data_IF_534707560209
#
_entry.id   IF_534707560209
#
_cell.length_a   1.000
_cell.length_b   1.000
_cell.length_c   1.000
_cell.angle_alpha   90.00
_cell.angle_beta   90.00
_cell.angle_gamma   90.00
#
_symmetry.space_group_name_H-M   'P 1'
#
loop_
_entity.id
_entity.type
_entity.pdbx_description
1 polymer ?
#
# COMPACT_ATOMS: atom_id res chain seq x y z
N UNK A 1 19.09 18.34 -12.26
CA UNK A 1 19.80 17.00 -12.56
C UNK A 1 18.54 15.96 -11.63
N UNK A 2 17.94 15.67 -12.33
CA UNK A 2 16.96 14.55 -11.02
C UNK A 2 17.34 13.22 -11.33
N UNK A 3 18.04 12.92 -10.15
CA UNK A 3 18.44 11.44 -10.27
C UNK A 3 17.54 10.17 -10.08
N UNK A 4 18.34 8.93 -10.70
CA UNK A 4 17.12 7.85 -10.28
C UNK A 4 16.72 8.34 -8.89
N UNK A 5 17.58 8.09 -7.88
CA UNK A 5 17.61 8.06 -6.61
C UNK A 5 16.44 8.96 -6.36
N UNK A 6 16.23 10.37 -6.56
CA UNK A 6 14.82 10.92 -6.28
C UNK A 6 13.29 10.57 -6.88
N UNK A 7 13.22 9.82 -8.01
CA UNK A 7 12.30 9.11 -8.25
C UNK A 7 11.89 8.11 -7.79
N UNK A 8 12.58 6.98 -7.44
CA UNK A 8 13.09 6.21 -6.62
C UNK A 8 12.10 6.43 -5.08
N UNK A 9 12.60 7.42 -4.87
CA UNK A 9 12.40 8.23 -3.61
C UNK A 9 10.58 8.69 -3.57
N UNK A 10 10.06 9.46 -4.45
CA UNK A 10 9.21 10.01 -5.33
C UNK A 10 7.88 8.61 -5.26
N UNK A 11 8.83 7.64 -5.93
CA UNK A 11 7.70 6.26 -6.21
C UNK A 11 7.58 5.69 -4.64
N UNK A 12 8.58 5.32 -3.92
CA UNK A 12 8.54 4.66 -2.49
C UNK A 12 7.71 5.46 -2.13
N UNK A 13 7.21 6.82 -1.33
CA UNK A 13 6.29 7.56 -1.14
C UNK A 13 4.70 6.78 -1.40
N UNK A 14 4.96 7.49 -2.93
CA UNK A 14 3.57 7.11 -3.26
C UNK A 14 2.86 5.89 -2.91
N UNK A 15 3.96 4.49 -2.82
CA UNK A 15 3.41 3.28 -2.62
C UNK A 15 3.19 3.18 -1.52
N UNK A 16 3.78 3.75 -0.64
CA UNK A 16 3.49 3.48 0.66
C UNK A 16 2.32 4.56 1.32
N UNK A 17 1.76 5.52 0.79
CA UNK A 17 0.40 6.01 0.69
C UNK A 17 -0.93 5.42 0.38
N UNK A 18 -0.45 4.71 -0.54
CA UNK A 18 -1.29 3.57 -1.57
C UNK A 18 -1.38 2.39 -1.29
N UNK A 19 -0.64 2.00 -0.62
CA UNK A 19 -0.93 0.82 0.43
C UNK A 19 -1.59 1.01 2.09
N UNK A 20 -1.03 2.08 2.74
CA UNK A 20 -1.55 2.80 3.72
C UNK A 20 -3.02 2.98 3.70
N UNK A 21 -3.88 3.89 2.79
CA UNK A 21 -4.89 4.42 2.16
C UNK A 21 -5.85 2.82 2.19
N UNK A 22 -5.12 1.71 1.36
CA UNK A 22 -6.02 0.53 1.30
C UNK A 22 -6.18 -0.25 2.46
N UNK A 23 -4.61 -0.33 3.70
CA UNK A 23 -5.19 -1.14 4.55
C UNK A 23 -6.17 -0.26 5.68
N UNK A 24 -6.10 1.24 5.41
CA UNK A 24 -7.11 2.20 6.45
C UNK A 24 -8.66 1.42 5.91
N UNK A 25 -8.65 1.62 4.65
CA UNK A 25 -9.82 1.04 3.52
C UNK A 25 -10.84 -0.23 4.69
N UNK A 26 -9.59 -1.26 4.59
CA UNK A 26 -9.62 -2.65 5.17
C UNK A 26 -10.11 -2.43 6.53
N UNK A 27 -9.57 -2.15 7.42
CA UNK A 27 -9.06 -1.97 8.52
C UNK A 27 -10.90 -1.01 9.29
N UNK A 28 -10.91 -0.39 8.76
CA UNK A 28 -12.10 0.52 8.56
C UNK A 28 -13.38 -0.78 8.60
N UNK A 29 -13.99 -1.37 7.56
CA UNK A 29 -14.51 -2.42 7.01
C UNK A 29 -14.49 -3.46 7.78
N UNK A 30 -13.21 -3.73 8.59
CA UNK A 30 -13.14 -4.91 9.59
C UNK A 30 -13.55 -4.52 11.12
N UNK A 31 -13.43 -3.39 11.62
CA UNK A 31 -13.98 -2.69 12.92
C UNK A 31 -15.19 -2.24 12.64
N UNK A 32 -16.14 -1.87 11.21
CA UNK A 32 -17.28 -1.61 11.04
C UNK A 32 -18.42 -2.86 10.86
N UNK A 33 -17.80 -4.22 10.92
CA UNK A 33 -18.51 -5.06 11.00
C UNK A 33 -19.72 -5.66 10.16
N UNK A 34 -19.63 -5.65 9.04
CA UNK A 34 -20.72 -5.39 8.17
C UNK A 34 -20.49 -6.74 7.16
N UNK A 35 -20.49 -7.73 8.09
CA UNK A 35 -20.60 -9.02 6.96
C UNK A 35 -21.10 -8.95 5.48
N UNK A 36 -22.20 -7.88 5.52
CA UNK A 36 -22.28 -7.67 3.99
C UNK A 36 -21.25 -7.05 3.07
N UNK A 37 -20.55 -6.18 4.13
CA UNK A 37 -19.58 -5.62 2.51
C UNK A 37 -18.19 -6.69 2.45
N UNK A 38 -18.09 -7.99 3.42
CA UNK A 38 -16.41 -8.65 3.01
C UNK A 38 -16.72 -9.38 1.82
N UNK A 39 -18.51 -9.31 1.31
CA UNK A 39 -18.63 -10.37 -0.34
C UNK A 39 -18.25 -9.11 -1.52
N UNK A 40 -18.57 -7.74 -0.81
CA UNK A 40 -18.61 -6.92 -2.04
C UNK A 40 -17.39 -6.99 -2.89
N UNK A 41 -17.54 -6.28 -4.57
CA UNK A 41 -16.55 -6.65 -5.66
C UNK A 41 -15.84 -5.81 -5.42
N UNK A 42 -14.49 -6.01 -5.46
CA UNK A 42 -13.68 -5.02 -4.63
C UNK A 42 -12.83 -5.38 -3.37
N UNK A 43 -13.23 -6.32 -2.82
CA UNK A 43 -12.24 -7.02 -1.60
C UNK A 43 -11.15 -7.29 -1.50
N UNK A 44 -11.09 -8.33 -2.93
CA UNK A 44 -9.90 -8.94 -3.24
C UNK A 44 -8.77 -7.55 -3.75
N UNK A 45 -9.27 -6.85 -4.67
CA UNK A 45 -8.66 -5.87 -4.84
C UNK A 45 -8.23 -4.74 -4.00
N UNK A 46 -8.76 -4.55 -2.56
CA UNK A 46 -8.21 -3.81 -1.78
C UNK A 46 -7.00 -4.61 -0.37
N UNK A 47 -7.04 -6.25 -0.88
CA UNK A 47 -6.50 -6.68 0.00
C UNK A 47 -5.22 -6.70 -1.29
N UNK A 48 -4.95 -7.10 -2.06
CA UNK A 48 -4.02 -7.17 -3.10
C UNK A 48 -3.05 -5.66 -2.98
N UNK A 49 -4.06 -4.66 -3.24
CA UNK A 49 -3.49 -3.13 -3.63
C UNK A 49 -2.35 -3.22 -1.97
N UNK A 50 -3.38 -3.71 -0.93
CA UNK A 50 -2.24 -3.49 0.37
C UNK A 50 -1.07 -4.39 0.32
N UNK A 51 -1.20 -5.42 0.18
CA UNK A 51 -0.14 -6.62 0.29
C UNK A 51 0.80 -6.33 -0.54
N UNK A 52 0.60 -6.03 -2.21
CA UNK A 52 1.53 -5.67 -3.10
C UNK A 52 2.31 -3.68 -2.83
N UNK A 53 1.20 -2.67 -2.47
CA UNK A 53 2.08 -1.88 -1.85
C UNK A 53 2.78 -2.06 -0.54
N UNK A 54 2.16 -2.36 0.57
CA UNK A 54 3.24 -2.87 1.33
C UNK A 54 4.73 -3.53 1.32
N UNK A 55 4.25 -4.73 0.38
CA UNK A 55 5.60 -5.58 0.46
C UNK A 55 6.23 -4.64 -0.79
N UNK A 56 6.18 -3.95 -1.81
CA UNK A 56 7.01 -2.95 -2.40
C UNK A 56 7.63 -1.95 -2.12
N UNK A 57 6.53 -1.02 -1.02
CA UNK A 57 6.77 0.05 -0.47
C UNK A 57 8.30 -0.21 0.82
N UNK A 58 8.32 -1.31 1.16
CA UNK A 58 9.25 -1.55 2.47
C UNK A 58 10.36 -2.49 1.65
N UNK A 59 10.23 -3.08 0.55
CA UNK A 59 11.19 -3.61 -0.40
C UNK A 59 11.65 -2.00 -0.65
N UNK A 60 11.64 -1.31 -1.54
CA UNK A 60 12.47 -0.25 -1.46
C UNK A 60 13.30 0.65 -0.74
N UNK A 61 12.39 0.83 0.42
CA UNK A 61 12.57 1.35 1.94
C UNK A 61 14.12 0.41 2.21
N UNK A 62 13.89 -0.79 1.95
CA UNK A 62 15.31 -1.60 2.73
C UNK A 62 15.99 -1.23 1.69
N UNK A 63 15.88 -1.12 0.39
CA UNK A 63 17.37 -1.24 -0.44
C UNK A 63 17.37 0.13 -0.52
N UNK A 64 16.79 0.84 -0.15
CA UNK A 64 17.35 2.46 0.11
C UNK A 64 18.26 2.55 0.87
N UNK A 65 18.17 2.30 2.24
CA UNK A 65 18.63 2.10 3.51
C UNK A 65 20.26 1.24 3.57
N UNK A 66 20.38 0.42 2.56
CA UNK A 66 21.74 -0.50 2.35
C UNK A 66 22.43 0.19 1.56
N UNK A 67 22.44 1.51 0.52
CA UNK A 67 23.35 1.95 0.00
C UNK A 67 23.57 3.29 1.10
#
# INVERSE_FOLDING_TARGET
>A
MFGVSFVLYVVGIGLVLLGGASGIALFVRAVARNENLAQGPGMTTLWGLFLIGLIAGLMLIAASAKQ
#
